data_IF_135648343077
#
_entry.id   IF_135648343077
#
_cell.length_a   1.000
_cell.length_b   1.000
_cell.length_c   1.000
_cell.angle_alpha   90.00
_cell.angle_beta   90.00
_cell.angle_gamma   90.00
#
_symmetry.space_group_name_H-M   'P 1'
#
loop_
_entity.id
_entity.type
_entity.pdbx_description
1 polymer ?
#
# COMPACT_ATOMS: atom_id res chain seq x y z
N UNK A 1 18.73 -9.00 18.46
CA UNK A 1 19.40 -8.49 17.39
C UNK A 1 18.67 -9.39 16.36
N UNK A 2 17.79 -10.05 16.47
CA UNK A 2 17.05 -10.49 15.47
C UNK A 2 15.49 -10.08 15.03
N UNK A 3 14.81 -9.26 15.38
CA UNK A 3 13.97 -8.68 14.89
C UNK A 3 14.33 -7.54 14.26
N UNK A 4 15.69 -7.10 14.50
CA UNK A 4 16.40 -5.99 13.02
C UNK A 4 16.45 -6.69 11.82
N UNK A 5 16.69 -8.13 11.73
CA UNK A 5 17.58 -8.32 10.63
C UNK A 5 15.67 -8.99 10.08
N UNK A 6 14.82 -9.59 10.66
CA UNK A 6 13.57 -9.83 10.02
C UNK A 6 12.73 -8.24 9.48
N UNK A 7 12.75 -7.46 10.06
CA UNK A 7 12.44 -6.23 9.68
C UNK A 7 12.92 -5.82 8.25
N UNK A 8 14.19 -5.78 8.57
CA UNK A 8 14.71 -5.52 6.96
C UNK A 8 14.73 -6.19 6.21
N UNK A 9 14.93 -7.64 6.57
CA UNK A 9 14.14 -8.50 5.35
C UNK A 9 12.81 -8.45 4.84
N UNK A 10 11.96 -8.01 5.67
CA UNK A 10 10.49 -7.44 5.62
C UNK A 10 10.05 -6.58 4.32
N UNK A 11 10.85 -5.40 4.74
CA UNK A 11 11.65 -4.57 4.44
C UNK A 11 11.99 -4.40 2.63
N UNK A 12 13.34 -4.97 2.83
CA UNK A 12 13.56 -5.26 1.25
C UNK A 12 13.06 -6.28 1.02
N UNK A 13 11.97 -7.18 0.81
CA UNK A 13 11.50 -8.15 0.40
C UNK A 13 10.10 -7.08 -0.52
N UNK A 14 9.87 -6.31 0.57
CA UNK A 14 8.14 -5.36 -0.04
C UNK A 14 8.59 -4.23 -0.97
N UNK A 15 10.19 -4.05 -0.97
CA UNK A 15 10.70 -3.40 -1.83
C UNK A 15 10.98 -3.63 -2.98
N UNK A 16 11.81 -4.92 -2.72
CA UNK A 16 11.89 -5.56 -4.36
C UNK A 16 10.41 -5.77 -4.83
N UNK A 17 9.75 -6.66 -4.05
CA UNK A 17 8.14 -6.90 -4.76
C UNK A 17 7.52 -5.63 -5.98
N UNK A 18 7.63 -4.38 -5.31
CA UNK A 18 7.01 -3.26 -6.03
C UNK A 18 7.64 -2.75 -6.65
N UNK A 19 8.98 -2.87 -6.67
CA UNK A 19 10.03 -2.65 -7.97
C UNK A 19 10.04 -3.35 -9.14
N UNK A 20 9.94 -4.41 -8.78
CA UNK A 20 9.47 -5.49 -9.87
C UNK A 20 8.07 -5.20 -10.76
N UNK A 21 6.72 -5.22 -9.83
CA UNK A 21 5.29 -5.30 -10.15
C UNK A 21 5.56 -3.87 -11.19
N UNK A 22 6.62 -2.44 -10.83
CA UNK A 22 6.42 -1.52 -11.43
C UNK A 22 7.02 -1.67 -12.68
N UNK A 23 8.13 -2.54 -12.77
CA UNK A 23 8.64 -2.63 -13.97
C UNK A 23 8.12 -3.53 -15.21
N UNK A 24 7.36 -4.33 -14.49
CA UNK A 24 6.20 -5.24 -15.25
C UNK A 24 5.21 -4.41 -15.73
N UNK A 25 4.24 -3.62 -15.01
CA UNK A 25 3.66 -3.14 -15.66
C UNK A 25 4.14 -1.45 -16.51
N UNK A 26 5.34 -1.46 -16.47
CA UNK A 26 5.41 0.09 -17.09
C UNK A 26 5.30 1.47 -16.16
N UNK A 27 5.17 1.01 -15.27
CA UNK A 27 4.34 2.29 -14.45
C UNK A 27 5.70 3.31 -13.41
N UNK A 28 4.80 4.21 -12.96
CA UNK A 28 6.12 4.85 -11.89
C UNK A 28 4.83 5.37 -10.86
N UNK A 29 5.85 5.79 -9.57
CA UNK A 29 5.43 6.32 -8.33
C UNK A 29 5.63 7.44 -8.44
N UNK A 30 5.34 8.67 -7.59
CA UNK A 30 5.90 9.54 -6.98
C UNK A 30 6.70 9.24 -6.50
N UNK A 31 8.33 9.89 -5.72
CA UNK A 31 8.76 9.69 -4.85
C UNK A 31 8.82 11.23 -3.54
N UNK A 32 9.50 11.28 -2.92
CA UNK A 32 9.27 11.92 -1.39
C UNK A 32 9.29 13.43 -2.18
N UNK A 33 10.19 13.92 -3.39
CA UNK A 33 10.36 15.13 -4.43
C UNK A 33 9.74 15.09 -5.15
N UNK A 34 8.32 14.27 -5.28
CA UNK A 34 7.34 14.48 -6.31
C UNK A 34 7.60 13.94 -7.67
N UNK A 35 9.03 13.60 -7.89
CA UNK A 35 9.29 13.11 -9.02
C UNK A 35 8.63 11.79 -9.43
N UNK A 36 8.04 11.42 -9.99
CA UNK A 36 7.64 9.79 -11.09
C UNK A 36 9.21 8.84 -10.98
N UNK A 37 9.10 8.09 -10.12
CA UNK A 37 10.33 7.00 -10.48
C UNK A 37 9.63 5.53 -10.03
N UNK A 38 9.86 4.48 -10.93
CA UNK A 38 10.17 2.97 -10.87
C UNK A 38 10.73 2.31 -9.48
N UNK A 39 11.60 3.36 -9.25
CA UNK A 39 12.38 2.17 -7.97
C UNK A 39 12.06 3.33 -6.44
N UNK A 40 10.90 3.57 -6.16
CA UNK A 40 10.59 4.03 -4.74
C UNK A 40 10.82 3.06 -3.37
N UNK A 41 11.29 4.19 -2.54
CA UNK A 41 11.80 3.82 -0.98
C UNK A 41 10.55 3.26 -0.37
N UNK A 42 10.97 1.97 0.06
CA UNK A 42 9.42 1.33 0.57
C UNK A 42 8.55 2.33 1.63
N UNK A 43 9.98 3.26 2.78
CA UNK A 43 9.41 4.31 3.20
C UNK A 43 8.40 5.15 3.35
N UNK A 44 8.90 5.73 1.83
CA UNK A 44 8.23 6.46 1.71
C UNK A 44 6.66 6.02 0.90
N UNK A 45 6.20 4.93 0.08
CA UNK A 45 5.60 3.97 0.47
C UNK A 45 4.61 3.92 1.71
N UNK A 46 5.11 3.64 2.53
CA UNK A 46 3.97 3.80 4.00
C UNK A 46 3.80 4.94 4.69
N UNK A 47 4.59 6.04 4.12
CA UNK A 47 4.57 7.40 4.65
C UNK A 47 2.64 8.02 3.91
N UNK A 48 3.00 7.05 2.33
CA UNK A 48 1.63 7.34 2.42
C UNK A 48 0.00 7.65 2.31
N UNK A 49 0.94 6.32 2.98
CA UNK A 49 -0.29 5.04 3.56
C UNK A 49 -0.83 5.48 4.94
N UNK A 50 0.07 7.00 5.54
CA UNK A 50 -0.67 6.98 6.89
C UNK A 50 -1.67 7.76 7.30
N UNK A 51 -2.16 8.10 5.79
CA UNK A 51 -3.46 9.11 6.26
C UNK A 51 -4.67 7.83 5.96
N UNK A 52 -4.27 6.67 5.83
CA UNK A 52 -5.93 5.74 5.24
C UNK A 52 -6.08 5.36 6.96
N UNK A 53 -7.39 5.27 6.87
CA UNK A 53 -8.01 5.34 8.26
C UNK A 53 -9.57 4.16 7.83
N UNK A 54 -9.18 3.45 9.40
CA UNK A 54 -10.87 2.34 9.28
C UNK A 54 -11.38 3.13 10.14
N UNK A 55 -12.83 3.32 9.67
CA UNK A 55 -14.01 4.04 10.24
C UNK A 55 -14.64 2.15 10.48
N UNK A 56 -14.66 2.50 11.79
CA UNK A 56 -15.95 1.51 12.64
C UNK A 56 -17.08 2.17 12.80
N UNK A 57 -18.04 1.37 12.46
CA UNK A 57 -19.45 2.45 12.40
C UNK A 57 -20.11 1.24 13.41
N UNK A 58 -20.62 1.61 14.14
CA UNK A 58 -21.24 0.35 15.61
C UNK A 58 -22.97 1.01 15.44
N UNK A 59 -23.48 0.10 15.14
CA UNK A 59 -25.26 0.36 15.44
C UNK A 59 -25.55 -0.58 16.14
N UNK A 60 -26.99 -0.22 16.72
CA UNK A 60 -27.62 -1.32 17.93
C UNK A 60 -27.53 -3.19 16.61
N UNK A 61 -27.66 -3.02 15.68
CA UNK A 61 -27.72 -3.75 14.84
C UNK A 61 -26.66 -4.59 14.04
N UNK A 62 -25.52 -3.58 13.82
CA UNK A 62 -24.50 -3.75 12.62
C UNK A 62 -23.02 -3.06 12.97
N UNK A 63 -22.42 -3.99 13.08
CA UNK A 63 -21.05 -2.99 13.10
C UNK A 63 -20.19 -3.85 11.58
N UNK A 64 -19.80 -2.19 11.03
CA UNK A 64 -19.42 -2.10 9.55
C UNK A 64 -18.24 -1.76 9.64
N UNK A 65 -17.03 -2.20 9.37
CA UNK A 65 -16.18 -1.22 8.90
C UNK A 65 -15.45 -0.97 7.44
N UNK A 66 -14.94 0.57 7.25
CA UNK A 66 -15.01 1.30 6.13
C UNK A 66 -14.02 1.43 6.06
N UNK A 67 -13.31 1.58 4.71
CA UNK A 67 -11.84 2.10 4.72
C UNK A 67 -11.48 3.42 3.92
N UNK A 68 -11.08 4.16 4.81
CA UNK A 68 -11.50 5.70 4.33
C UNK A 68 -10.10 6.45 3.72
N UNK A 69 -10.30 7.52 2.98
CA UNK A 69 -9.03 8.10 2.72
C UNK A 69 -7.68 7.73 2.00
N UNK A 70 -8.68 6.45 0.89
CA UNK A 70 -7.61 5.95 -0.30
C UNK A 70 -7.81 7.03 -1.28
N UNK A 71 -6.80 7.79 -1.72
CA UNK A 71 -6.53 8.16 -3.23
C UNK A 71 -6.44 7.26 -4.15
N UNK A 72 -6.75 7.79 -5.06
CA UNK A 72 -6.20 7.28 -6.63
C UNK A 72 -4.85 6.83 -6.59
N UNK A 73 -3.88 7.69 -6.17
CA UNK A 73 -2.46 6.88 -6.18
C UNK A 73 -2.40 6.13 -5.14
N UNK A 74 -2.97 5.97 -3.88
CA UNK A 74 -2.61 4.53 -2.96
C UNK A 74 -3.86 3.66 -3.82
N UNK A 75 -4.63 3.89 -4.32
CA UNK A 75 -5.68 2.64 -5.32
C UNK A 75 -4.70 1.65 -5.99
N UNK A 76 -3.98 2.68 -7.04
CA UNK A 76 -2.88 2.12 -7.85
C UNK A 76 -1.66 1.63 -6.97
N UNK A 77 -1.48 1.48 -5.67
CA UNK A 77 -0.11 1.16 -5.32
C UNK A 77 -0.73 0.17 -4.49
N UNK A 78 -2.11 -0.22 -4.25
CA UNK A 78 -2.32 -1.43 -4.05
C UNK A 78 -2.85 -2.47 -4.69
N UNK A 79 -3.01 -2.24 -6.35
CA UNK A 79 -3.47 -2.69 -7.19
C UNK A 79 -1.30 -3.61 -7.63
N UNK A 80 -0.68 -2.30 -7.27
CA UNK A 80 1.08 -3.40 -7.99
C UNK A 80 1.19 -4.26 -6.83
N UNK A 81 0.22 -4.45 -5.42
CA UNK A 81 0.67 -5.45 -4.74
C UNK A 81 0.19 -6.86 -4.82
N UNK A 82 -1.19 -6.76 -5.74
CA UNK A 82 -2.37 -7.86 -6.03
C UNK A 82 -3.11 -7.92 -5.48
N UNK A 83 -4.01 -9.07 -5.94
CA UNK A 83 -5.72 -8.91 -5.65
C UNK A 83 -5.53 -8.93 -4.02
N UNK A 84 -4.73 -10.30 -3.21
CA UNK A 84 -4.92 -10.17 -2.18
C UNK A 84 -4.49 -8.55 -0.85
N UNK A 85 -4.07 -7.91 -1.60
CA UNK A 85 -3.99 -6.03 -1.20
C UNK A 85 -4.96 -5.29 -1.41
N UNK A 86 -5.76 -6.03 -2.91
CA UNK A 86 -7.04 -5.28 -3.08
C UNK A 86 -8.02 -6.14 -1.95
N UNK A 87 -8.07 -7.00 -1.71
CA UNK A 87 -9.32 -7.54 -0.53
C UNK A 87 -9.02 -7.03 0.90
N UNK A 88 -7.94 -6.96 1.00
CA UNK A 88 -7.85 -6.20 2.88
C UNK A 88 -8.46 -4.84 2.69
N UNK A 89 -8.29 -3.79 1.66
CA UNK A 89 -8.56 -2.42 1.60
C UNK A 89 -9.76 -2.36 0.68
N UNK A 90 -10.48 -3.57 0.87
CA UNK A 90 -12.47 -3.35 0.46
C UNK A 90 -12.03 -2.52 -1.04
N UNK A 91 -11.23 -2.89 -1.85
CA UNK A 91 -11.26 -2.31 -3.09
C UNK A 91 -11.55 -3.56 -3.93
N UNK A 92 -12.49 -4.39 -3.29
CA UNK A 92 -13.19 -5.04 -4.70
C UNK A 92 -13.63 -4.25 -6.25
N UNK A 93 -12.48 -4.85 -6.85
CA UNK A 93 -13.11 -4.89 -8.58
C UNK A 93 -14.47 -5.90 -8.70
N UNK A 94 -15.60 -5.20 -8.62
CA UNK A 94 -16.61 -6.31 -9.38
C UNK A 94 -16.43 -7.02 -10.51
#
# INVERSE_FOLDING_TARGET
MSIMCLCLMVYGFAQHKIRKALDEKNETVPNQSNRETKSPRMQWIYRLFHGVQVLTIKTDTLSQELVINLNPLLKRIVDLFGPRAMEIYDLQTA
#
